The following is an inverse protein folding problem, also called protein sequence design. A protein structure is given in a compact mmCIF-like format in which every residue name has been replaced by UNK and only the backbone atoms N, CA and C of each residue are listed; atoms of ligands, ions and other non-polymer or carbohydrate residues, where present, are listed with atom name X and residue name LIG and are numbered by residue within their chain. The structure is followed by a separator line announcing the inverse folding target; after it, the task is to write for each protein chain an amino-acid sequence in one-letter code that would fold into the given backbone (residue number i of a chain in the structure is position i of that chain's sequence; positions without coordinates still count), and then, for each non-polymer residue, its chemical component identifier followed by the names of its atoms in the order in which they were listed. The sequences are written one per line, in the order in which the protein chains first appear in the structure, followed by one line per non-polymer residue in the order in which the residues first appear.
data_IF_776719223060
#
_entry.id   IF_776719223060
#
_cell.length_a   1.000
_cell.length_b   1.000
_cell.length_c   1.000
_cell.angle_alpha   90.00
_cell.angle_beta   90.00
_cell.angle_gamma   90.00
#
_symmetry.space_group_name_H-M   'P 1'
#
loop_
_entity.id
_entity.type
_entity.pdbx_description
1 polymer ?
#
# COMPACT_ATOMS: atom_id res chain seq x y z
N UNK A 1 -8.10 -13.13 13.79
CA UNK A 1 -9.20 -12.61 13.54
C UNK A 1 -8.55 -11.17 12.95
N UNK A 2 -9.20 -10.71 12.00
CA UNK A 2 -9.32 -9.13 11.45
C UNK A 2 -10.29 -8.55 11.95
N UNK A 3 -10.00 -7.09 12.09
CA UNK A 3 -10.90 -5.86 12.30
C UNK A 3 -11.62 -6.05 11.44
N UNK A 4 -12.98 -6.09 11.37
CA UNK A 4 -14.03 -5.68 10.75
C UNK A 4 -14.91 -3.98 11.17
N UNK A 5 -14.72 -3.46 9.88
CA UNK A 5 -15.17 -2.17 10.17
C UNK A 5 -15.27 -1.17 9.05
N UNK A 6 -15.47 0.08 8.88
CA UNK A 6 -15.50 0.81 8.42
C UNK A 6 -14.05 1.42 7.56
N UNK A 7 -14.13 1.48 6.25
CA UNK A 7 -12.71 1.99 5.71
C UNK A 7 -12.45 3.38 5.63
N UNK A 8 -11.77 4.20 6.01
CA UNK A 8 -11.04 5.89 6.19
C UNK A 8 -10.75 6.32 5.21
N UNK A 9 -10.48 5.72 3.90
CA UNK A 9 -9.81 6.13 2.24
C UNK A 9 -11.20 5.90 1.42
N UNK A 10 -12.09 4.92 1.75
CA UNK A 10 -13.44 4.86 0.42
C UNK A 10 -14.90 4.37 0.90
N UNK A 11 -15.16 5.14 2.66
CA UNK A 11 -16.36 4.73 3.38
C UNK A 11 -16.84 3.37 3.54
N UNK A 12 -16.18 2.24 2.79
CA UNK A 12 -16.87 1.19 2.59
C UNK A 12 -16.85 0.90 4.86
N UNK A 13 -18.64 0.34 4.34
CA UNK A 13 -18.65 -0.28 6.22
C UNK A 13 -18.50 -1.91 5.48
N UNK A 14 -18.40 -2.71 6.97
CA UNK A 14 -18.69 -3.97 7.07
C UNK A 14 -17.39 -4.85 6.20
N UNK A 15 -16.32 -3.69 6.20
CA UNK A 15 -15.01 -4.43 5.28
C UNK A 15 -13.96 -4.94 6.10
N UNK A 16 -13.21 -5.91 6.16
CA UNK A 16 -11.75 -5.85 6.88
C UNK A 16 -10.99 -5.34 6.64
N UNK A 17 -10.39 -4.40 7.70
CA UNK A 17 -9.24 -3.44 7.87
C UNK A 17 -7.97 -3.99 8.04
N UNK A 18 -7.67 -3.26 7.37
CA UNK A 18 -5.86 -3.21 7.33
C UNK A 18 -4.86 -1.57 7.97
N UNK A 19 -3.76 -2.11 7.93
CA UNK A 19 -2.61 -0.93 8.20
C UNK A 19 -2.62 -0.41 6.62
N UNK A 20 -2.52 1.11 6.68
CA UNK A 20 -1.91 1.79 5.85
C UNK A 20 -0.80 1.37 5.68
N UNK A 21 0.42 1.35 4.38
CA UNK A 21 1.73 0.91 3.95
C UNK A 21 2.54 1.84 3.43
N UNK A 22 1.93 3.03 3.96
CA UNK A 22 2.49 4.47 3.67
C UNK A 22 2.86 5.07 5.07
N UNK A 23 2.03 4.21 6.24
CA UNK A 23 1.88 5.08 7.59
C UNK A 23 3.37 4.21 8.37
N UNK A 24 4.20 4.82 8.73
CA UNK A 24 5.27 3.60 9.46
C UNK A 24 4.09 3.18 10.84
N UNK A 25 4.63 1.89 11.38
CA UNK A 25 4.04 1.05 12.50
C UNK A 25 4.12 1.41 13.69
N UNK A 26 4.89 2.88 13.61
CA UNK A 26 5.09 3.18 15.40
C UNK A 26 3.94 4.61 15.75
N UNK A 27 3.50 4.75 14.63
CA UNK A 27 1.92 5.80 14.36
C UNK A 27 1.05 5.17 14.17
N UNK A 28 0.67 3.65 13.42
CA UNK A 28 -0.56 3.22 13.17
C UNK A 28 -0.95 2.13 14.33
N UNK A 29 -1.64 3.18 15.50
CA UNK A 29 -2.89 2.91 16.50
C UNK A 29 -3.41 1.51 16.05
N UNK A 30 -4.24 1.38 14.75
CA UNK A 30 -5.23 0.21 14.36
C UNK A 30 -5.14 0.34 13.00
N UNK A 31 -5.99 -0.80 12.21
CA UNK A 31 -5.91 -0.83 11.03
C UNK A 31 -7.16 0.36 10.80
N UNK A 32 -7.43 0.43 10.00
CA UNK A 32 -8.60 1.93 9.40
C UNK A 32 -8.69 1.78 8.23
N UNK A 33 -8.09 1.26 7.06
CA UNK A 33 -8.61 0.87 5.83
C UNK A 33 -8.88 -0.29 4.96
N UNK A 34 -9.78 -0.72 4.37
CA UNK A 34 -9.70 -1.52 3.68
C UNK A 34 -8.35 -2.27 2.32
N UNK A 35 -8.41 -3.66 2.13
CA UNK A 35 -7.55 -4.35 1.59
C UNK A 35 -7.30 -3.74 0.26
N UNK A 36 -8.42 -3.36 -1.01
CA UNK A 36 -8.10 -2.49 -2.50
C UNK A 36 -7.37 -1.12 -1.46
N UNK A 37 -8.09 -0.36 -1.07
CA UNK A 37 -7.08 1.13 -0.53
C UNK A 37 -5.64 0.70 -0.10
N UNK A 38 -5.43 -0.66 0.83
CA UNK A 38 -4.60 -0.71 0.67
C UNK A 38 -2.78 -1.13 -0.30
N UNK A 39 -3.78 -1.82 -1.31
CA UNK A 39 -2.87 -2.35 -2.56
C UNK A 39 -2.81 -1.47 -3.42
N UNK A 40 -4.01 -0.11 -3.19
CA UNK A 40 -3.48 1.08 -4.34
C UNK A 40 -2.54 2.21 -3.99
N UNK A 41 -2.78 1.75 -2.54
CA UNK A 41 -1.39 2.54 -1.91
C UNK A 41 -0.09 2.38 -1.84
N UNK A 42 0.06 0.82 -2.18
CA UNK A 42 1.70 -0.03 -1.98
C UNK A 42 1.93 0.37 -3.67
N UNK A 43 0.65 0.12 -4.85
CA UNK A 43 0.86 0.25 -6.21
C UNK A 43 1.51 1.70 -6.43
N UNK A 44 0.82 2.97 -6.05
CA UNK A 44 1.86 4.54 -5.63
C UNK A 44 2.97 4.51 -5.36
N UNK A 45 3.38 3.74 -4.00
CA UNK A 45 4.42 3.57 -3.18
C UNK A 45 5.50 2.72 -4.19
N UNK A 46 5.16 1.95 -4.57
CA UNK A 46 6.17 0.99 -5.62
C UNK A 46 6.91 1.45 -6.81
N UNK A 47 5.67 2.60 -7.48
CA UNK A 47 5.73 2.83 -8.94
C UNK A 47 6.14 4.39 -8.34
N UNK A 48 6.30 4.87 -7.35
CA UNK A 48 7.08 6.41 -6.74
C UNK A 48 8.51 5.80 -6.72
N UNK A 49 8.88 4.50 -6.42
CA UNK A 49 10.56 3.88 -6.52
C UNK A 49 10.81 4.63 -7.99
N UNK A 50 12.33 5.22 -7.61
CA UNK A 50 12.95 5.03 -9.04
C UNK A 50 13.29 3.77 -9.70
N UNK A 51 12.78 3.74 -10.65
CA UNK A 51 13.62 2.10 -11.50
C UNK A 51 14.73 2.19 -10.77
N UNK A 52 15.73 0.84 -10.41
CA UNK A 52 17.02 0.51 -10.62
C UNK A 52 16.90 0.82 -11.82
N UNK A 53 18.10 1.88 -11.72
CA UNK A 53 18.83 2.62 -13.10
C UNK A 53 19.71 0.62 -12.99
N UNK A 54 19.23 0.20 -14.06
CA UNK A 54 19.87 -0.52 -14.70
C UNK A 54 20.92 -0.38 -16.12
N UNK A 55 21.97 -0.25 -15.88
CA UNK A 55 22.86 0.69 -17.11
C UNK A 55 22.12 -0.85 -18.30
N UNK A 56 21.44 -0.52 -18.99
CA UNK A 56 21.03 -0.58 -20.90
C UNK A 56 22.40 -0.92 -21.15
N UNK A 57 23.93 -0.69 -21.29
CA UNK A 57 24.64 -1.46 -21.86
C UNK A 57 25.65 -2.55 -22.22
N UNK A 58 25.49 -3.36 -22.87
CA UNK A 58 26.50 -4.43 -23.12
C UNK A 58 25.51 -5.90 -23.68
N UNK A 59 24.61 -5.34 -24.91
CA UNK A 59 24.13 -5.88 -26.10
C UNK A 59 24.86 -5.62 -27.40
N UNK A 60 25.35 -6.23 -27.81
CA UNK A 60 26.11 -5.74 -29.41
C UNK A 60 27.48 -7.02 -29.58
N UNK A 61 27.14 -7.59 -30.83
CA UNK A 61 26.80 -8.24 -31.84
C UNK A 61 26.38 -9.78 -31.56
#
# INVERSE_FOLDING_TARGET
MGLIGTCDDCGIEGVPLRFKPDVPSSEQTRPSICNDCRIEREIVLEESRPAPMFPEEGRLP
#
